data_IF_708453598597
#
_entry.id   IF_708453598597
#
_cell.length_a   1.000
_cell.length_b   1.000
_cell.length_c   1.000
_cell.angle_alpha   90.00
_cell.angle_beta   90.00
_cell.angle_gamma   90.00
#
_symmetry.space_group_name_H-M   'P 1'
#
loop_
_entity.id
_entity.type
_entity.pdbx_description
1 polymer ?
#
# COMPACT_ATOMS: atom_id res chain seq x y z
N UNK A 1 0.49 45.42 20.48
CA UNK A 1 1.22 43.83 21.55
C UNK A 1 1.62 43.56 19.46
N UNK A 2 2.36 43.84 18.95
CA UNK A 2 2.55 43.59 17.38
C UNK A 2 3.80 42.80 17.31
N UNK A 3 4.18 41.85 18.15
CA UNK A 3 5.55 41.32 18.38
C UNK A 3 5.32 39.40 17.86
N UNK A 4 4.26 39.01 18.15
CA UNK A 4 3.65 37.66 18.37
C UNK A 4 3.52 37.13 16.85
N UNK A 5 2.96 37.42 15.77
CA UNK A 5 2.61 37.12 14.66
C UNK A 5 3.95 37.29 13.69
N UNK A 6 5.18 37.75 13.89
CA UNK A 6 6.24 37.95 13.30
C UNK A 6 6.93 36.40 13.22
N UNK A 7 6.73 36.15 14.69
CA UNK A 7 7.70 35.04 15.16
C UNK A 7 6.85 33.35 15.04
N UNK A 8 5.85 33.03 14.94
CA UNK A 8 4.61 32.43 14.14
C UNK A 8 4.91 32.26 12.86
N UNK A 9 5.22 33.33 11.83
CA UNK A 9 5.60 33.55 10.48
C UNK A 9 6.51 32.41 10.31
N UNK A 10 7.56 32.53 11.30
CA UNK A 10 9.02 32.25 11.26
C UNK A 10 9.03 31.04 11.07
N UNK A 11 8.60 30.27 12.35
CA UNK A 11 8.25 28.99 12.79
C UNK A 11 7.69 27.61 11.46
N UNK A 12 6.93 28.38 11.11
CA UNK A 12 5.97 27.61 9.50
C UNK A 12 7.06 28.13 8.61
N UNK A 13 7.85 29.13 8.51
CA UNK A 13 8.35 29.04 7.14
C UNK A 13 10.04 28.33 7.31
N UNK A 14 10.28 27.38 8.93
CA UNK A 14 11.06 26.93 9.14
C UNK A 14 10.63 25.10 8.76
N UNK A 15 9.28 25.20 9.07
CA UNK A 15 8.79 23.52 9.27
C UNK A 15 8.80 23.13 7.67
N UNK A 16 8.80 24.45 6.47
CA UNK A 16 8.50 24.28 5.25
C UNK A 16 9.26 23.43 4.73
N UNK A 17 10.24 24.46 4.45
CA UNK A 17 11.98 24.09 4.67
C UNK A 17 12.49 22.67 5.08
N UNK A 18 12.46 22.96 6.09
CA UNK A 18 12.55 21.26 6.40
C UNK A 18 12.52 20.14 6.00
N UNK A 19 10.36 19.92 5.15
CA UNK A 19 10.08 19.24 4.79
C UNK A 19 10.24 18.72 3.33
N UNK A 20 10.53 20.04 2.34
CA UNK A 20 11.24 19.91 1.12
C UNK A 20 12.29 19.38 0.77
N UNK A 21 13.27 18.96 1.81
CA UNK A 21 14.83 18.66 1.15
C UNK A 21 15.65 17.32 1.83
N UNK A 22 14.53 16.67 2.34
CA UNK A 22 15.44 15.11 2.30
C UNK A 22 14.80 14.23 1.66
N UNK A 23 15.78 14.01 0.48
CA UNK A 23 16.22 13.25 -0.45
C UNK A 23 15.66 12.03 -0.09
N UNK A 24 14.46 11.47 0.01
CA UNK A 24 14.66 9.80 0.46
C UNK A 24 15.53 9.07 -0.84
N UNK A 25 16.73 9.43 0.11
CA UNK A 25 17.48 8.34 -1.06
C UNK A 25 17.17 6.85 -0.47
N UNK A 26 16.65 6.12 -1.33
CA UNK A 26 16.47 4.78 -0.89
C UNK A 26 17.76 4.05 -0.87
N UNK A 27 18.46 4.19 0.02
CA UNK A 27 19.79 3.66 0.94
C UNK A 27 19.37 2.33 1.37
N UNK A 28 19.09 1.39 1.00
CA UNK A 28 19.53 -0.13 1.90
C UNK A 28 20.70 -0.30 2.83
N UNK A 29 20.58 0.28 3.77
CA UNK A 29 21.66 0.06 4.69
C UNK A 29 21.95 -1.10 4.54
N UNK A 30 22.92 -1.70 4.00
CA UNK A 30 23.27 -3.04 4.09
C UNK A 30 24.14 -3.42 5.66
N UNK A 31 23.52 -3.90 6.39
CA UNK A 31 23.97 -4.39 7.46
C UNK A 31 24.37 -5.62 7.24
N UNK A 32 25.95 -5.47 8.28
CA UNK A 32 26.64 -6.48 7.44
C UNK A 32 26.31 -7.76 8.29
N UNK A 33 26.05 -8.89 7.40
CA UNK A 33 24.96 -9.85 7.50
C UNK A 33 25.82 -11.23 8.22
N UNK A 34 27.23 -11.23 8.42
CA UNK A 34 27.55 -12.66 8.57
C UNK A 34 27.04 -13.53 9.61
N UNK A 35 26.89 -12.93 10.81
CA UNK A 35 26.32 -14.06 11.75
C UNK A 35 24.87 -14.51 11.90
N UNK A 36 23.70 -12.95 11.44
CA UNK A 36 22.67 -12.74 12.02
C UNK A 36 21.74 -13.41 10.18
N UNK A 37 22.91 -13.50 9.67
CA UNK A 37 21.94 -14.36 8.27
C UNK A 37 21.21 -15.94 8.68
N UNK A 38 21.73 -16.81 9.54
CA UNK A 38 21.25 -18.00 9.53
C UNK A 38 19.94 -17.90 10.40
N UNK A 39 19.74 -16.90 11.17
CA UNK A 39 18.41 -16.81 11.62
C UNK A 39 17.31 -16.76 10.65
N UNK A 40 17.31 -15.72 10.07
CA UNK A 40 16.40 -15.26 9.27
C UNK A 40 16.45 -16.11 7.92
N UNK A 41 17.57 -16.53 7.22
CA UNK A 41 17.35 -17.89 6.15
C UNK A 41 16.83 -18.94 6.72
N UNK A 42 17.15 -19.49 8.12
CA UNK A 42 15.91 -20.82 8.72
C UNK A 42 14.78 -20.24 8.46
N UNK A 43 14.73 -19.34 8.91
CA UNK A 43 12.90 -18.84 8.79
C UNK A 43 12.42 -18.88 7.84
N UNK A 44 13.31 -18.27 6.07
CA UNK A 44 12.60 -18.35 4.70
C UNK A 44 12.29 -19.40 4.44
N UNK A 45 13.63 -20.70 4.88
CA UNK A 45 13.63 -21.82 4.61
C UNK A 45 12.05 -23.09 4.97
N UNK A 46 11.95 -22.48 6.54
CA UNK A 46 10.78 -23.15 6.98
C UNK A 46 9.65 -22.53 6.23
N UNK A 47 9.61 -21.66 6.13
CA UNK A 47 8.12 -20.64 5.17
C UNK A 47 8.82 -20.32 3.77
N UNK A 48 9.25 -21.68 2.86
CA UNK A 48 9.90 -21.39 1.53
C UNK A 48 8.63 -21.09 0.87
N UNK A 49 7.51 -22.20 0.87
CA UNK A 49 6.59 -22.03 0.25
C UNK A 49 5.78 -20.62 0.22
N UNK A 50 6.09 -19.82 0.89
CA UNK A 50 5.21 -18.58 0.91
C UNK A 50 6.44 -16.92 1.05
N UNK A 51 7.86 -17.40 0.86
CA UNK A 51 9.06 -16.43 0.58
C UNK A 51 9.41 -16.89 -0.70
N UNK A 52 8.97 -17.43 -1.71
CA UNK A 52 9.63 -18.16 -2.71
C UNK A 52 8.32 -17.65 -3.54
N UNK A 53 7.15 -17.32 -3.29
CA UNK A 53 6.11 -17.10 -3.98
C UNK A 53 6.45 -15.85 -5.44
N UNK A 54 6.44 -16.32 -6.44
CA UNK A 54 6.42 -15.27 -7.45
C UNK A 54 5.10 -14.93 -7.47
N UNK A 55 4.87 -13.49 -7.73
CA UNK A 55 4.12 -12.67 -8.10
C UNK A 55 3.65 -12.94 -9.58
N UNK A 56 2.77 -12.95 -10.02
CA UNK A 56 2.50 -13.55 -11.07
C UNK A 56 2.35 -12.17 -12.12
N UNK A 57 2.59 -12.39 -13.57
CA UNK A 57 2.68 -11.41 -14.06
C UNK A 57 0.90 -10.89 -14.66
N UNK A 58 1.09 -9.98 -15.86
CA UNK A 58 0.07 -9.46 -16.45
C UNK A 58 -0.71 -10.98 -16.99
N UNK A 59 -1.75 -11.21 -16.79
CA UNK A 59 -2.72 -11.85 -17.36
C UNK A 59 -2.12 -13.44 -17.09
N UNK A 60 -1.44 -13.64 -16.18
CA UNK A 60 -1.24 -15.09 -15.81
C UNK A 60 -2.59 -15.39 -14.63
N UNK A 61 -2.89 -16.16 -14.19
CA UNK A 61 -3.56 -17.08 -13.50
C UNK A 61 -3.04 -16.84 -12.00
N UNK A 62 -3.54 -15.58 -11.81
CA UNK A 62 -3.00 -15.69 -10.06
C UNK A 62 -4.13 -16.45 -8.88
N UNK A 63 -4.76 -17.33 -9.20
CA UNK A 63 -5.66 -18.10 -8.78
C UNK A 63 -4.52 -19.31 -7.23
N UNK A 64 -3.43 -19.64 -7.93
CA UNK A 64 -2.56 -20.86 -7.28
C UNK A 64 -1.70 -19.65 -5.89
N UNK A 65 -0.92 -18.28 -6.81
CA UNK A 65 -0.96 -17.72 -5.67
C UNK A 65 -1.40 -16.87 -4.75
N UNK A 66 -2.96 -16.43 -5.15
CA UNK A 66 -3.98 -16.18 -3.91
C UNK A 66 -4.18 -17.46 -2.87
N UNK A 67 -4.34 -18.36 -3.60
CA UNK A 67 -4.79 -19.69 -2.46
C UNK A 67 -3.05 -20.03 -1.96
N UNK A 68 -2.21 -20.09 -2.42
CA UNK A 68 -0.70 -19.67 -1.52
C UNK A 68 -0.79 -18.52 -0.82
N UNK A 69 -1.12 -17.44 -1.13
CA UNK A 69 -1.04 -16.38 -0.16
C UNK A 69 -2.09 -16.27 1.17
N UNK A 70 -3.63 -16.69 1.29
CA UNK A 70 -4.83 -16.63 1.69
C UNK A 70 -4.47 -18.30 2.80
N UNK A 71 -3.31 -19.01 2.27
CA UNK A 71 -3.25 -19.87 2.97
C UNK A 71 -2.57 -19.95 4.90
N UNK A 72 -3.35 -20.42 5.66
CA UNK A 72 -2.74 -20.24 7.44
C UNK A 72 -1.51 -19.97 7.51
N UNK A 73 -0.67 -20.81 6.90
CA UNK A 73 1.06 -20.91 6.57
C UNK A 73 1.33 -19.52 6.13
N UNK A 74 0.82 -19.08 5.20
CA UNK A 74 1.31 -17.81 4.34
C UNK A 74 1.00 -16.55 5.19
N UNK A 75 -0.46 -16.90 5.88
CA UNK A 75 -0.59 -15.49 6.68
C UNK A 75 0.09 -15.52 7.69
N UNK A 76 0.52 -16.19 8.15
CA UNK A 76 1.11 -16.83 9.36
C UNK A 76 2.63 -16.22 9.61
N UNK A 77 3.02 -16.77 8.14
CA UNK A 77 4.80 -16.17 8.05
C UNK A 77 4.68 -14.60 7.75
N UNK A 78 3.41 -14.22 6.63
CA UNK A 78 3.64 -12.68 6.92
C UNK A 78 3.39 -11.72 7.90
N UNK A 79 2.41 -12.79 8.74
CA UNK A 79 2.22 -11.83 10.31
C UNK A 79 3.56 -11.96 10.98
N UNK A 80 4.21 -12.97 11.71
CA UNK A 80 5.49 -12.86 12.14
C UNK A 80 6.92 -12.32 11.32
N UNK A 81 6.70 -12.39 10.36
CA UNK A 81 8.18 -11.43 9.48
C UNK A 81 8.48 -10.33 10.16
N UNK A 82 7.57 -9.58 10.48
CA UNK A 82 8.47 -8.30 11.31
C UNK A 82 8.68 -8.13 12.38
N UNK A 83 8.38 -9.14 13.38
CA UNK A 83 8.63 -9.91 14.83
C UNK A 83 9.53 -10.67 14.89
N UNK A 84 10.15 -11.60 13.71
CA UNK A 84 10.69 -12.30 13.40
C UNK A 84 12.11 -11.10 12.78
N UNK A 85 12.45 -10.89 12.37
CA UNK A 85 13.08 -10.00 12.20
C UNK A 85 14.01 -9.21 13.37
N UNK A 86 12.98 -8.63 13.45
CA UNK A 86 13.32 -7.88 15.00
C UNK A 86 14.16 -9.02 15.85
N UNK A 87 13.67 -9.88 15.86
CA UNK A 87 14.48 -11.12 16.93
C UNK A 87 15.73 -11.02 16.51
N UNK A 88 15.83 -11.54 14.92
CA UNK A 88 16.90 -12.35 14.46
C UNK A 88 18.22 -11.23 14.85
N UNK A 89 17.42 -9.47 14.08
CA UNK A 89 18.76 -8.51 14.25
C UNK A 89 18.85 -8.25 15.29
N UNK A 90 18.20 -8.85 16.92
CA UNK A 90 18.70 -8.14 18.41
C UNK A 90 17.93 -7.15 18.24
N UNK A 91 16.66 -6.97 19.04
CA UNK A 91 16.05 -5.92 19.11
C UNK A 91 16.17 -4.65 20.14
N UNK A 92 17.08 -5.43 21.04
CA UNK A 92 18.04 -4.34 21.73
C UNK A 92 19.13 -4.03 21.31
N UNK A 93 19.73 -4.29 20.18
CA UNK A 93 20.56 -3.10 19.13
C UNK A 93 20.15 -2.52 17.98
N UNK A 94 18.82 -2.57 17.99
CA UNK A 94 18.03 -1.66 16.98
C UNK A 94 17.74 -0.22 17.47
N UNK A 95 17.62 0.52 17.02
CA UNK A 95 17.29 2.16 16.75
C UNK A 95 15.50 2.00 17.00
N UNK A 96 14.68 2.61 18.02
CA UNK A 96 13.48 2.86 17.84
C UNK A 96 13.04 3.24 16.22
N UNK A 97 13.46 4.10 15.47
CA UNK A 97 13.19 4.30 14.08
C UNK A 97 13.38 3.14 13.17
N UNK A 98 14.77 2.38 13.23
CA UNK A 98 14.73 1.17 12.75
C UNK A 98 13.47 0.09 12.87
N UNK A 99 12.98 0.00 14.21
CA UNK A 99 12.21 -1.04 14.59
C UNK A 99 11.05 -0.94 13.88
N UNK A 100 10.70 0.41 14.12
CA UNK A 100 9.10 1.59 13.43
C UNK A 100 9.73 1.40 11.59
N UNK A 101 10.11 1.07 11.19
CA UNK A 101 10.65 0.97 9.96
C UNK A 101 10.39 -0.65 9.40
N UNK A 102 11.02 -1.27 10.05
CA UNK A 102 10.55 -2.33 9.92
C UNK A 102 9.54 -3.33 10.30
N UNK A 103 8.73 -2.96 10.97
CA UNK A 103 7.50 -2.99 11.25
C UNK A 103 6.35 -2.44 10.49
N UNK A 104 6.99 -0.89 9.71
CA UNK A 104 6.34 -0.31 8.86
C UNK A 104 5.83 -1.62 7.01
N UNK A 105 7.34 -1.45 7.42
CA UNK A 105 7.64 -2.56 5.87
C UNK A 105 6.79 -3.95 5.61
N UNK A 106 6.70 -4.67 7.05
CA UNK A 106 5.81 -5.96 7.09
C UNK A 106 4.62 -5.20 6.88
N UNK A 107 4.11 -4.36 7.75
CA UNK A 107 2.62 -3.76 7.30
C UNK A 107 2.54 -3.43 5.75
N UNK A 108 3.25 -2.62 4.84
CA UNK A 108 3.80 -2.44 3.73
C UNK A 108 2.84 -3.56 2.49
N UNK A 109 4.16 -4.96 3.00
CA UNK A 109 4.57 -6.48 2.92
C UNK A 109 2.79 -6.78 2.41
N UNK A 110 2.42 -6.79 3.79
CA UNK A 110 1.19 -7.64 4.05
C UNK A 110 -0.09 -7.17 3.27
N UNK A 111 -0.33 -5.53 3.18
CA UNK A 111 -1.31 -4.93 2.60
C UNK A 111 -1.41 -5.07 1.40
N UNK A 112 0.38 -4.86 0.46
CA UNK A 112 0.43 -5.37 -0.75
C UNK A 112 0.25 -6.59 -1.38
N UNK A 113 0.25 -7.53 -0.79
CA UNK A 113 -0.12 -9.17 -0.98
C UNK A 113 -1.27 -9.32 -0.47
N UNK A 114 -1.88 -8.84 0.75
CA UNK A 114 -4.10 -8.90 0.56
C UNK A 114 -3.95 -8.02 -1.15
N UNK A 115 -3.53 -6.96 -1.14
CA UNK A 115 -4.01 -5.91 -2.57
C UNK A 115 -3.91 -6.79 -3.63
N UNK A 116 -3.29 -7.89 -4.11
CA UNK A 116 -3.05 -8.75 -5.41
C UNK A 116 -3.96 -9.75 -5.52
N UNK A 117 -4.99 -9.79 -4.38
CA UNK A 117 -5.95 -10.68 -4.36
C UNK A 117 -7.30 -10.51 -3.97
N UNK A 118 -7.15 -8.98 -4.53
CA UNK A 118 -8.58 -8.90 -3.84
C UNK A 118 -8.98 -9.13 -5.84
N UNK A 119 -10.60 -9.46 -5.15
CA UNK A 119 -11.59 -9.94 -6.19
C UNK A 119 -12.67 -8.45 -6.48
N UNK A 120 -13.04 -8.59 -7.49
CA UNK A 120 -14.14 -7.60 -8.16
C UNK A 120 -15.79 -8.24 -7.59
N UNK A 121 -16.82 -7.71 -7.82
CA UNK A 121 -17.99 -7.74 -7.58
C UNK A 121 -18.44 -9.43 -8.18
N UNK A 122 -18.12 -9.49 -9.33
CA UNK A 122 -18.45 -10.72 -9.76
C UNK A 122 -17.35 -12.12 -9.72
N UNK A 123 -16.20 -12.00 -8.54
CA UNK A 123 -15.18 -12.45 -7.98
C UNK A 123 -14.36 -13.37 -8.74
N UNK A 124 -13.62 -12.51 -9.60
CA UNK A 124 -12.75 -12.19 -10.79
C UNK A 124 -11.60 -11.69 -9.68
N UNK A 125 -10.36 -12.21 -9.88
CA UNK A 125 -9.60 -11.41 -9.23
C UNK A 125 -9.18 -10.01 -9.75
N UNK A 126 -8.92 -8.70 -8.86
CA UNK A 126 -8.52 -7.41 -9.56
C UNK A 126 -7.18 -7.59 -10.66
N UNK A 127 -7.27 -6.60 -11.71
CA UNK A 127 -5.97 -6.15 -12.66
C UNK A 127 -5.21 -5.65 -11.61
N UNK A 128 -4.06 -5.89 -12.16
CA UNK A 128 -2.76 -5.21 -10.92
C UNK A 128 -1.79 -5.27 -11.60
N UNK A 129 -1.13 -4.18 -11.29
CA UNK A 129 0.51 -4.04 -12.00
C UNK A 129 1.54 -4.31 -10.95
N UNK A 130 1.93 -5.70 -11.61
CA UNK A 130 3.03 -6.83 -10.59
C UNK A 130 4.59 -6.20 -10.95
N UNK A 131 4.55 -6.25 -11.99
CA UNK A 131 5.86 -4.80 -12.76
C UNK A 131 5.11 -3.98 -13.52
N UNK A 132 5.43 -2.81 -13.51
CA UNK A 132 5.08 -1.81 -14.27
C UNK A 132 5.71 -2.39 -15.47
N UNK A 133 4.89 -2.44 -16.24
CA UNK A 133 5.48 -3.18 -17.65
C UNK A 133 5.71 -2.09 -18.26
N UNK A 134 6.95 -2.08 -18.75
CA UNK A 134 7.36 -0.90 -19.91
C UNK A 134 6.21 -0.66 -21.33
N UNK A 135 4.95 -1.31 -21.25
CA UNK A 135 4.19 -0.63 -21.84
C UNK A 135 3.17 -0.01 -21.34
N UNK A 136 3.36 1.43 -21.90
CA UNK A 136 1.93 2.16 -21.57
C UNK A 136 -0.01 1.64 -21.61
N UNK A 137 0.30 0.89 -22.56
CA UNK A 137 -1.17 0.06 -22.97
C UNK A 137 -1.76 -1.09 -21.92
N UNK A 138 -0.77 -1.59 -21.02
CA UNK A 138 -1.03 -2.70 -19.80
C UNK A 138 -0.82 -1.69 -18.55
N UNK A 139 -0.27 -0.78 -18.72
CA UNK A 139 -0.72 0.27 -17.09
C UNK A 139 -2.13 0.78 -17.56
N UNK A 140 -2.32 1.32 -18.50
CA UNK A 140 -3.21 2.23 -19.01
C UNK A 140 -4.50 1.01 -18.81
N UNK A 141 -4.04 -0.20 -19.16
CA UNK A 141 -5.87 -1.26 -19.07
C UNK A 141 -5.85 -1.24 -17.69
N UNK A 142 -4.80 -1.54 -16.83
CA UNK A 142 -4.89 -2.12 -15.59
C UNK A 142 -6.12 -0.88 -14.66
N UNK A 143 -5.44 0.51 -14.91
CA UNK A 143 -5.98 0.98 -13.92
C UNK A 143 -7.22 1.37 -14.72
N UNK A 144 -7.75 0.96 -15.96
CA UNK A 144 -9.44 1.36 -16.71
C UNK A 144 -10.11 0.26 -16.22
N UNK A 145 -9.48 -0.90 -16.37
CA UNK A 145 -10.39 -2.28 -15.63
C UNK A 145 -10.53 -1.66 -13.83
N UNK A 146 -9.17 -1.10 -13.09
CA UNK A 146 -10.00 -1.21 -11.60
C UNK A 146 -10.64 -0.16 -11.46
N UNK A 147 -11.05 0.64 -12.40
CA UNK A 147 -12.59 1.69 -12.28
C UNK A 147 -13.35 0.97 -12.35
N UNK A 148 -13.85 0.05 -12.93
CA UNK A 148 -14.96 -1.10 -12.83
C UNK A 148 -15.71 -1.38 -11.83
N UNK A 149 -14.67 -1.01 -10.90
CA UNK A 149 -15.15 -2.27 -9.35
C UNK A 149 -14.65 -1.32 -8.28
N UNK A 150 -15.26 -0.74 -7.18
CA UNK A 150 -15.02 -0.20 -6.24
C UNK A 150 -13.66 -0.79 -5.27
N UNK A 151 -13.78 -2.20 -5.72
CA UNK A 151 -12.99 -3.19 -4.46
C UNK A 151 -11.22 -2.94 -5.49
N UNK A 152 -11.84 -3.12 -6.59
CA UNK A 152 -10.18 -2.96 -7.58
C UNK A 152 -9.72 -1.84 -7.51
N UNK A 153 -10.93 -0.43 -7.92
CA UNK A 153 -9.91 1.08 -7.32
C UNK A 153 -9.52 1.06 -6.03
N UNK A 154 -10.31 0.44 -5.01
CA UNK A 154 -9.48 0.75 -3.81
C UNK A 154 -8.25 -0.08 -3.42
N UNK A 155 -8.01 -1.24 -3.64
CA UNK A 155 -6.83 -2.19 -3.80
C UNK A 155 -5.76 -1.20 -4.72
N UNK A 156 -5.55 -0.98 -5.87
CA UNK A 156 -5.30 -0.49 -6.66
C UNK A 156 -4.54 1.06 -6.04
N UNK A 157 -5.19 1.71 -5.75
CA UNK A 157 -4.71 2.65 -4.82
C UNK A 157 -4.14 2.23 -3.43
N UNK A 158 -4.53 1.75 -2.87
CA UNK A 158 -2.94 1.14 -1.63
C UNK A 158 -2.28 0.48 -1.99
N UNK A 159 -1.96 -0.36 -2.72
CA UNK A 159 -0.68 -0.37 -4.02
C UNK A 159 0.53 0.47 -4.17
N UNK A 160 -0.34 1.92 -4.29
CA UNK A 160 0.42 2.69 -5.26
C UNK A 160 0.79 3.88 -4.02
N UNK A 161 -0.53 4.03 -3.53
CA UNK A 161 -0.22 4.68 -1.65
C UNK A 161 0.78 4.27 -0.91
N UNK A 162 0.58 2.59 -1.06
CA UNK A 162 1.74 1.64 -0.04
C UNK A 162 3.41 1.97 -0.58
N UNK A 163 3.26 1.96 -2.13
CA UNK A 163 4.85 2.68 -2.58
C UNK A 163 5.18 3.96 -2.66
N UNK A 164 4.40 4.86 -2.46
CA UNK A 164 4.50 6.02 -2.98
C UNK A 164 4.46 7.34 -1.93
N UNK A 165 3.68 6.89 -0.98
CA UNK A 165 3.10 7.59 -0.06
C UNK A 165 2.01 8.62 -0.67
N UNK A 166 1.29 9.94 -0.12
CA UNK A 166 0.68 11.14 -0.56
C UNK A 166 1.54 12.35 -1.10
N UNK A 167 2.67 12.16 -1.39
CA UNK A 167 3.17 13.70 -1.27
C UNK A 167 3.02 14.53 -2.45
N UNK A 168 3.05 13.20 -3.95
CA UNK A 168 2.81 14.28 -4.56
C UNK A 168 1.33 13.60 -5.21
N UNK A 169 0.26 13.18 -4.66
CA UNK A 169 -0.91 13.92 -4.97
C UNK A 169 -1.49 15.53 -5.01
N UNK A 170 -0.71 16.26 -4.71
CA UNK A 170 -1.16 17.86 -4.25
C UNK A 170 -1.17 18.32 -5.79
N UNK A 171 0.08 17.78 -6.29
CA UNK A 171 0.22 18.40 -7.94
C UNK A 171 -1.10 18.00 -8.92
N UNK A 172 -2.16 17.06 -8.47
CA UNK A 172 -3.25 16.96 -9.13
C UNK A 172 -4.90 17.09 -8.80
N UNK A 173 -4.38 18.08 -7.68
CA UNK A 173 -5.73 18.17 -6.73
C UNK A 173 -6.96 18.92 -7.78
N UNK A 174 -6.67 19.92 -8.64
CA UNK A 174 -7.18 20.30 -9.55
C UNK A 174 -7.26 20.17 -11.11
N UNK A 175 -6.45 18.56 -11.38
CA UNK A 175 -6.76 18.53 -12.32
C UNK A 175 -7.80 17.85 -13.17
N UNK A 176 -8.45 18.06 -14.34
CA UNK A 176 -9.69 17.51 -14.66
C UNK A 176 -9.11 16.02 -16.22
N UNK A 177 -9.47 15.40 -15.26
CA UNK A 177 -9.38 13.95 -16.06
C UNK A 177 -10.14 13.66 -16.99
N UNK A 178 -9.29 13.09 -18.54
CA UNK A 178 -10.28 12.38 -19.18
C UNK A 178 -11.26 11.37 -18.83
N UNK A 179 -12.08 10.73 -20.26
CA UNK A 179 -13.11 9.86 -19.41
C UNK A 179 -12.07 8.21 -19.08
N UNK A 180 -11.27 8.29 -20.12
CA UNK A 180 -10.26 7.16 -20.11
C UNK A 180 -9.29 7.51 -19.73
N UNK A 181 -8.31 6.94 -18.39
CA UNK A 181 -6.99 6.70 -18.17
C UNK A 181 -6.22 6.13 -19.28
N UNK A 182 -5.49 7.67 -19.81
CA UNK A 182 -4.04 7.43 -20.69
C UNK A 182 -3.03 7.67 -19.72
N UNK A 183 -1.78 7.40 -19.52
CA UNK A 183 -0.55 7.31 -18.95
C UNK A 183 0.14 8.79 -19.55
N UNK A 184 -0.01 8.83 -20.93
CA UNK A 184 0.93 9.89 -21.79
C UNK A 184 0.14 10.90 -21.32
N UNK A 185 -1.20 11.52 -20.40
CA UNK A 185 -1.89 13.06 -19.83
C UNK A 185 -0.88 13.41 -18.65
N UNK A 186 -0.10 12.02 -17.92
CA UNK A 186 0.65 12.28 -16.73
C UNK A 186 1.86 13.98 -17.74
N UNK A 187 2.60 13.51 -18.95
CA UNK A 187 3.69 13.96 -19.34
C UNK A 187 3.85 15.89 -18.70
N UNK A 188 2.64 16.42 -18.89
CA UNK A 188 2.95 17.83 -18.09
C UNK A 188 3.29 18.29 -16.44
N UNK A 189 2.87 16.88 -15.83
CA UNK A 189 2.39 17.11 -14.44
C UNK A 189 3.96 16.07 -13.58
N UNK A 190 4.19 15.67 -13.88
CA UNK A 190 5.42 14.57 -13.41
C UNK A 190 4.86 13.24 -13.20
N UNK A 191 5.12 12.18 -12.37
CA UNK A 191 5.26 10.89 -12.01
C UNK A 191 3.90 10.08 -11.77
N UNK A 192 3.46 9.68 -13.06
CA UNK A 192 2.72 8.58 -13.85
C UNK A 192 2.00 8.01 -12.71
N UNK A 193 2.53 7.82 -11.45
CA UNK A 193 1.82 6.63 -10.89
C UNK A 193 1.17 7.99 -9.70
N UNK A 194 1.41 8.71 -9.22
CA UNK A 194 0.63 9.43 -8.60
C UNK A 194 -0.53 10.30 -9.55
N UNK A 195 -0.26 10.40 -11.02
CA UNK A 195 -1.31 10.91 -11.73
C UNK A 195 -2.49 9.78 -11.79
N UNK A 196 -1.69 8.30 -11.81
CA UNK A 196 -2.84 7.35 -11.57
C UNK A 196 -3.72 7.21 -10.40
N UNK A 197 -3.40 7.35 -9.16
CA UNK A 197 -3.95 7.89 -8.07
C UNK A 197 -4.71 8.61 -8.09
N UNK A 198 -4.62 9.90 -8.11
CA UNK A 198 -5.66 10.89 -8.21
C UNK A 198 -6.71 10.54 -9.38
N UNK A 199 -6.03 9.93 -10.82
CA UNK A 199 -7.44 9.44 -11.43
C UNK A 199 -8.76 8.42 -10.73
N UNK A 200 -7.51 7.07 -9.73
CA UNK A 200 -8.63 6.06 -9.25
C UNK A 200 -9.30 6.86 -7.98
N UNK A 201 -9.30 8.13 -7.83
CA UNK A 201 -9.95 8.91 -7.02
C UNK A 201 -11.03 9.77 -7.71
N UNK A 202 -10.95 10.01 -8.65
CA UNK A 202 -11.57 10.95 -9.68
C UNK A 202 -12.96 10.57 -9.93
N UNK A 203 -13.85 11.44 -10.31
CA UNK A 203 -15.09 11.45 -10.69
C UNK A 203 -15.39 10.51 -12.02
N UNK A 204 -14.35 10.01 -12.70
CA UNK A 204 -14.27 9.47 -14.08
C UNK A 204 -14.05 7.78 -13.34
N UNK A 205 -13.02 7.82 -12.49
CA UNK A 205 -13.08 6.40 -12.35
C UNK A 205 -14.54 5.70 -11.75
N UNK A 206 -14.84 6.80 -10.36
CA UNK A 206 -15.68 6.30 -9.48
C UNK A 206 -17.05 6.28 -9.98
N UNK A 207 -17.39 7.03 -11.64
CA UNK A 207 -18.29 6.76 -11.94
C UNK A 207 -18.56 5.48 -12.87
N UNK A 208 -17.66 5.03 -13.13
CA UNK A 208 -17.81 3.63 -14.13
C UNK A 208 -17.97 2.35 -13.48
N UNK A 209 -17.50 2.66 -11.87
CA UNK A 209 -17.78 1.51 -10.86
C UNK A 209 -19.60 1.21 -10.70
N UNK A 210 -19.61 -0.26 -11.05
CA UNK A 210 -21.00 -0.64 -11.31
C UNK A 210 -21.85 -0.33 -9.42
N UNK A 211 -22.97 0.33 -10.20
CA UNK A 211 -23.88 0.30 -8.92
C UNK A 211 -24.14 -0.60 -8.03
N UNK A 212 -23.81 -0.91 -7.16
CA UNK A 212 -23.48 -2.33 -6.29
C UNK A 212 -24.86 -3.13 -6.65
N UNK A 213 -24.90 -3.83 -7.47
CA UNK A 213 -25.90 -4.92 -7.69
C UNK A 213 -26.64 -4.94 -6.52
N UNK A 214 -27.73 -5.09 -6.11
CA UNK A 214 -28.97 -5.30 -4.88
C UNK A 214 -28.68 -6.91 -4.62
N UNK A 215 -27.82 -7.25 -4.39
CA UNK A 215 -27.57 -8.91 -4.12
C UNK A 215 -27.09 -9.35 -2.70
N UNK A 216 -28.56 -9.61 -2.23
CA UNK A 216 -28.47 -10.51 -0.82
C UNK A 216 -27.27 -9.94 0.05
N UNK A 217 -27.52 -9.43 0.90
CA UNK A 217 -27.17 -8.58 2.03
C UNK A 217 -26.09 -9.68 2.82
N UNK A 218 -25.17 -10.38 2.45
CA UNK A 218 -24.15 -10.83 3.61
C UNK A 218 -24.09 -10.08 4.35
N UNK A 219 -24.67 -9.92 6.04
CA UNK A 219 -24.72 -8.97 6.85
C UNK A 219 -23.02 -9.65 7.08
N UNK A 220 -22.38 -8.69 7.03
CA UNK A 220 -20.57 -8.94 8.25
C UNK A 220 -20.99 -8.47 9.27
N UNK A 221 -20.43 -9.48 10.23
CA UNK A 221 -21.34 -9.25 11.75
C UNK A 221 -20.38 -8.37 12.10
N UNK A 222 -20.34 -7.05 11.82
CA UNK A 222 -18.94 -5.99 12.39
C UNK A 222 -19.33 -6.06 14.28
N UNK A 223 -20.19 -6.94 14.81
CA UNK A 223 -20.17 -6.45 16.24
C UNK A 223 -19.07 -7.00 17.19
N UNK A 224 -17.58 -7.39 17.01
CA UNK A 224 -17.15 -7.59 17.74
C UNK A 224 -15.77 -6.39 18.03
N UNK A 225 -15.76 -5.08 17.10
CA UNK A 225 -14.70 -4.46 17.00
C UNK A 225 -15.41 -3.42 17.85
N UNK A 226 -16.71 -3.23 17.29
CA UNK A 226 -17.33 -1.40 17.92
C UNK A 226 -17.23 -1.31 19.70
N UNK A 227 -17.32 -2.93 19.99
CA UNK A 227 -17.60 -2.74 21.77
C UNK A 227 -16.22 -2.96 21.96
N UNK A 228 -15.14 -3.46 21.62
CA UNK A 228 -13.91 -3.49 22.00
C UNK A 228 -13.66 -1.69 22.90
N UNK A 229 -13.55 -0.62 21.42
CA UNK A 229 -13.80 0.73 21.80
C UNK A 229 -14.24 1.66 23.13
N UNK A 230 -15.50 1.42 22.82
CA UNK A 230 -16.38 1.65 23.74
C UNK A 230 -16.19 1.30 24.91
N UNK A 231 -15.78 0.28 25.12
CA UNK A 231 -15.24 -0.36 26.62
C UNK A 231 -14.08 0.47 27.25
N UNK A 232 -13.20 0.12 26.39
CA UNK A 232 -11.52 1.50 26.90
C UNK A 232 -12.33 2.90 27.22
N UNK A 233 -12.79 3.85 26.48
CA UNK A 233 -13.36 4.97 26.93
C UNK A 233 -13.96 4.75 27.97
N UNK A 234 -14.72 3.86 28.70
CA UNK A 234 -15.62 4.04 30.09
C UNK A 234 -14.82 3.46 31.12
N UNK A 235 -13.54 3.20 30.91
CA UNK A 235 -12.54 2.59 31.90
C UNK A 235 -11.60 4.07 31.69
N UNK A 236 -11.33 5.07 31.50
CA UNK A 236 -10.99 6.41 31.16
C UNK A 236 -11.30 7.40 31.70
N UNK A 237 -12.48 7.49 31.99
CA UNK A 237 -13.99 8.38 32.70
C UNK A 237 -14.33 8.02 34.27
#
# INVERSE_FOLDING_TARGET
MKFSTSLLALVAATSAAAASSVPFKRGMTIYPMEDKSTCLLNFLDENKECSELKIPDIGEDVTLFCKAINSDKCQKFLEESGPKVLECLGEDKLTEFEKKKIEYENELKRNYMAALCTKDDDGKYCPFVTSFSDSPEEYNYVINESCKSKACTDASYTILETRLGTLGLDDYKNTTFNEVFDIKDADPHGDSDYYAMAYLKSEQCTSKQSSPKSSDATTLNYSILATTLFALLYALF
#
